data_IF_897092355193
#
_entry.id   IF_897092355193
#
_cell.length_a   1.000
_cell.length_b   1.000
_cell.length_c   1.000
_cell.angle_alpha   90.00
_cell.angle_beta   90.00
_cell.angle_gamma   90.00
#
_symmetry.space_group_name_H-M   'P 1'
#
loop_
_entity.id
_entity.type
_entity.pdbx_description
1 polymer ?
#
# COMPACT_ATOMS: atom_id res chain seq x y z
N UNK A 1 8.64 20.08 12.81
CA UNK A 1 9.04 18.88 11.64
C UNK A 1 7.76 18.68 11.29
N UNK A 2 7.92 18.46 9.88
CA UNK A 2 6.69 18.09 8.67
C UNK A 2 6.56 16.93 9.31
N UNK A 3 5.40 16.61 9.86
CA UNK A 3 5.35 15.18 10.60
C UNK A 3 3.83 14.05 9.70
N UNK A 4 3.60 15.26 8.71
CA UNK A 4 2.64 14.89 7.35
C UNK A 4 2.28 13.10 6.88
N UNK A 5 3.61 12.94 6.21
CA UNK A 5 4.18 11.69 5.86
C UNK A 5 3.87 10.28 6.62
N UNK A 6 4.38 10.66 8.18
CA UNK A 6 4.26 9.53 8.88
C UNK A 6 2.43 9.55 9.51
N UNK A 7 1.61 10.33 10.01
CA UNK A 7 0.34 10.41 9.90
C UNK A 7 -0.49 9.70 8.48
N UNK A 8 0.28 10.14 7.51
CA UNK A 8 -0.17 9.40 5.97
C UNK A 8 -0.12 7.64 6.75
N UNK A 9 1.44 7.23 6.49
CA UNK A 9 1.64 5.98 6.59
C UNK A 9 0.75 5.36 7.49
N UNK A 10 0.97 5.84 8.89
CA UNK A 10 -0.25 5.66 10.02
C UNK A 10 -1.80 5.29 9.65
N UNK A 11 -2.47 6.10 8.78
CA UNK A 11 -3.39 6.34 7.92
C UNK A 11 -3.46 5.13 7.03
N UNK A 12 -2.96 4.50 5.86
CA UNK A 12 -2.98 3.59 5.64
C UNK A 12 -2.98 2.34 6.26
N UNK A 13 -2.27 2.06 7.37
CA UNK A 13 -2.25 1.12 7.90
C UNK A 13 -3.16 0.47 8.28
N UNK A 14 -3.84 1.81 8.76
CA UNK A 14 -5.31 1.67 9.37
C UNK A 14 -6.44 1.25 8.19
N UNK A 15 -6.50 1.84 6.95
CA UNK A 15 -7.21 1.24 6.26
C UNK A 15 -6.56 0.03 5.73
N UNK A 16 -5.54 -0.46 5.23
CA UNK A 16 -5.35 -1.81 5.11
C UNK A 16 -5.33 -2.35 5.94
N UNK A 17 -5.65 -1.93 7.07
CA UNK A 17 -6.39 -2.86 8.88
C UNK A 17 -7.96 -3.46 8.92
N UNK A 18 -8.91 -2.36 8.38
CA UNK A 18 -10.25 -2.60 7.82
C UNK A 18 -10.22 -2.90 6.10
N UNK A 19 -9.43 -3.23 5.45
CA UNK A 19 -9.79 -3.19 4.18
C UNK A 19 -10.65 -2.49 3.39
N UNK A 20 -10.12 -1.41 3.56
CA UNK A 20 -10.56 -0.38 3.02
C UNK A 20 -10.22 0.29 1.76
N UNK A 21 -10.60 -0.31 0.35
CA UNK A 21 -9.50 -0.17 -0.31
C UNK A 21 -8.74 1.66 -0.94
N UNK A 22 -10.33 2.19 -1.21
CA UNK A 22 -10.57 3.46 -1.92
C UNK A 22 -10.22 4.51 -1.20
N UNK A 23 -10.60 4.60 0.65
CA UNK A 23 -9.60 5.38 1.73
C UNK A 23 -8.10 5.23 1.70
N UNK A 24 -7.86 3.86 1.35
CA UNK A 24 -6.57 3.42 1.09
C UNK A 24 -5.59 4.07 0.09
N UNK A 25 -5.93 4.05 -1.41
CA UNK A 25 -5.54 4.50 -2.45
C UNK A 25 -5.70 6.02 -2.26
N UNK A 26 -6.46 6.70 -1.55
CA UNK A 26 -6.53 8.21 -1.47
C UNK A 26 -5.25 8.73 -0.51
N UNK A 27 -4.87 7.66 0.52
CA UNK A 27 -3.80 7.94 1.35
C UNK A 27 -2.71 7.74 0.70
N UNK A 28 -2.94 6.67 -0.20
CA UNK A 28 -1.29 7.08 -1.27
C UNK A 28 -0.90 7.90 -1.93
N UNK A 29 -1.86 8.23 -2.76
CA UNK A 29 -1.92 9.35 -3.96
C UNK A 29 -1.18 10.37 -2.72
N UNK A 30 -1.84 10.79 -1.47
CA UNK A 30 -1.23 12.19 -0.96
C UNK A 30 -0.20 11.51 -0.18
N UNK A 31 0.21 10.46 0.30
CA UNK A 31 1.87 10.41 0.92
C UNK A 31 2.70 10.40 -0.74
N UNK A 32 2.39 10.01 -1.75
CA UNK A 32 3.18 9.95 -3.42
C UNK A 32 3.11 11.58 -3.17
N UNK A 33 2.60 12.47 -3.27
CA UNK A 33 2.55 13.58 -3.11
C UNK A 33 3.83 14.44 -2.53
N UNK A 34 4.22 13.85 -0.92
CA UNK A 34 4.63 13.85 0.31
C UNK A 34 6.50 13.49 0.22
N UNK A 35 5.85 12.31 -0.27
CA UNK A 35 6.89 11.15 0.28
C UNK A 35 7.02 9.94 -0.66
N UNK A 36 7.05 10.00 -2.12
CA UNK A 36 7.08 9.30 -3.14
C UNK A 36 7.35 7.44 -2.81
N UNK A 37 8.59 7.54 -2.25
CA UNK A 37 9.61 6.49 -1.55
C UNK A 37 8.48 5.73 -0.71
N UNK A 38 8.22 6.53 0.32
CA UNK A 38 7.46 5.96 1.26
C UNK A 38 6.35 5.34 0.95
N UNK A 39 5.66 5.72 0.15
CA UNK A 39 4.41 5.61 -0.81
C UNK A 39 4.68 4.07 -1.92
N UNK A 40 5.61 4.19 -2.30
CA UNK A 40 6.66 3.23 -3.14
C UNK A 40 6.26 2.09 -2.16
N UNK A 41 7.13 1.61 -0.95
CA UNK A 41 7.32 1.27 0.04
C UNK A 41 6.95 0.18 0.69
N UNK A 42 5.43 1.33 0.95
CA UNK A 42 3.72 0.68 1.32
C UNK A 42 3.35 0.12 -0.07
N UNK A 43 3.38 0.35 -1.10
CA UNK A 43 2.40 -1.24 -2.42
C UNK A 43 3.08 -2.07 -2.00
N UNK A 44 4.65 -1.59 -2.35
CA UNK A 44 5.28 -2.88 -2.63
C UNK A 44 5.53 -3.60 -1.48
N UNK A 45 5.57 -3.40 -0.05
CA UNK A 45 5.05 -4.14 0.92
C UNK A 45 3.93 -5.03 1.38
N UNK A 46 2.94 -4.44 0.27
CA UNK A 46 1.60 -5.16 0.39
C UNK A 46 1.86 -6.26 -0.89
N UNK A 47 2.12 -5.84 -1.60
CA UNK A 47 2.15 -7.04 -3.07
C UNK A 47 3.07 -8.03 -2.72
N UNK A 48 4.75 -7.93 -2.11
CA UNK A 48 5.46 -9.16 -1.39
C UNK A 48 4.74 -9.88 -0.52
N UNK A 49 3.58 -9.51 0.37
CA UNK A 49 2.74 -10.22 1.25
C UNK A 49 1.44 -11.04 0.67
N UNK A 50 1.55 -10.62 -0.72
CA UNK A 50 0.33 -10.92 -1.38
C UNK A 50 -1.22 -10.44 -0.56
N UNK A 51 -0.78 -9.62 0.34
CA UNK A 51 -2.09 -8.92 0.83
C UNK A 51 -2.45 -9.83 2.35
N UNK A 52 -1.53 -10.68 2.58
CA UNK A 52 -1.66 -11.50 3.98
C UNK A 52 -1.09 -10.94 4.98
N UNK A 53 -2.17 -10.26 5.55
CA UNK A 53 -1.64 -9.39 6.47
C UNK A 53 -2.62 -9.76 7.72
N UNK A 54 -1.54 -9.89 9.22
CA UNK A 54 -2.72 -10.27 10.59
C UNK A 54 -3.91 -9.43 11.06
N UNK A 55 -5.03 -10.27 11.08
CA UNK A 55 -6.29 -9.04 11.84
C UNK A 55 -7.24 -8.37 10.97
N UNK A 56 -6.61 -8.82 9.35
CA UNK A 56 -7.53 -7.84 8.87
C UNK A 56 -8.83 -7.98 8.44
N UNK A 57 -9.88 -6.64 9.12
CA UNK A 57 -11.42 -7.27 9.01
C UNK A 57 -11.59 -6.81 7.72
N UNK A 58 -11.64 -8.12 6.56
CA UNK A 58 -12.20 -8.01 5.10
C UNK A 58 -13.45 -7.15 5.40
N UNK A 59 -13.53 -6.29 4.05
CA UNK A 59 -15.04 -5.92 3.87
C UNK A 59 -15.27 -6.02 2.26
N UNK A 60 -16.72 -5.93 2.24
CA UNK A 60 -17.27 -5.90 1.25
C UNK A 60 -16.38 -5.34 -0.53
N UNK A 61 -15.59 -4.30 -0.09
CA UNK A 61 -15.30 -3.24 -1.27
C UNK A 61 -13.79 -3.65 -1.03
N UNK A 62 -12.87 -4.83 -0.27
CA UNK A 62 -12.05 -5.39 -0.44
C UNK A 62 -11.95 -6.87 0.36
N UNK A 63 -12.38 -7.86 -0.34
CA UNK A 63 -13.16 -9.29 0.47
C UNK A 63 -11.83 -10.07 0.66
N UNK A 64 -10.60 -10.10 -0.08
CA UNK A 64 -9.62 -11.12 -0.08
C UNK A 64 -8.47 -10.81 0.06
N UNK A 65 -7.33 -11.72 0.60
CA UNK A 65 -6.20 -11.25 0.19
C UNK A 65 -5.77 -11.04 -1.24
N UNK A 66 -6.06 -11.71 -1.99
CA UNK A 66 -5.98 -11.81 -3.47
C UNK A 66 -6.66 -10.64 -4.27
N UNK A 67 -7.67 -10.14 -3.52
CA UNK A 67 -8.22 -8.82 -4.68
C UNK A 67 -7.48 -7.50 -3.81
N UNK A 68 -6.95 -7.66 -2.79
CA UNK A 68 -6.09 -6.48 -2.38
C UNK A 68 -4.76 -6.33 -2.94
N UNK A 69 -4.19 -7.67 -3.07
CA UNK A 69 -3.02 -8.20 -3.94
C UNK A 69 -2.82 -7.07 -5.30
N UNK A 70 -4.53 -7.84 -5.90
CA UNK A 70 -4.50 -7.19 -7.25
C UNK A 70 -4.42 -6.01 -7.32
N UNK A 71 -5.44 -5.47 -6.78
CA UNK A 71 -6.08 -3.80 -6.56
C UNK A 71 -4.82 -2.90 -6.31
N UNK A 72 -4.03 -3.20 -5.24
CA UNK A 72 -2.77 -2.50 -4.73
C UNK A 72 -1.03 -2.60 -6.03
N UNK A 73 -1.76 -3.97 -6.97
CA UNK A 73 -0.86 -4.11 -7.97
C UNK A 73 -1.04 -3.05 -8.83
N UNK A 74 -2.49 -2.88 -9.32
CA UNK A 74 -2.79 -1.62 -9.99
C UNK A 74 -2.27 -0.38 -9.76
N UNK A 75 -2.26 -0.10 -8.56
CA UNK A 75 -1.71 1.38 -8.15
C UNK A 75 -0.34 1.10 -8.66
N UNK A 76 0.45 0.26 -7.98
CA UNK A 76 1.99 -0.17 -7.86
C UNK A 76 2.74 0.59 -9.83
N UNK A 77 1.44 -0.17 -10.69
CA UNK A 77 1.99 -0.32 -11.94
C UNK A 77 1.65 1.64 -12.29
N UNK A 78 1.24 2.41 -11.56
CA UNK A 78 0.78 3.28 -11.98
C UNK A 78 2.41 4.32 -11.76
N UNK A 79 3.35 4.00 -10.70
CA UNK A 79 4.52 4.72 -10.99
C UNK A 79 5.54 4.81 -12.08
N UNK A 80 5.54 5.96 -11.73
CA UNK A 80 6.09 6.19 -13.05
C UNK A 80 7.59 5.27 -13.72
N UNK A 81 8.06 4.33 -12.69
CA UNK A 81 9.11 3.55 -13.18
C UNK A 81 9.17 1.95 -12.80
N UNK A 82 7.99 1.64 -13.54
CA UNK A 82 7.84 0.01 -13.69
C UNK A 82 8.76 -0.77 -13.51
N UNK A 83 9.74 -0.61 -13.78
CA UNK A 83 11.41 -1.91 -13.50
C UNK A 83 11.64 -1.41 -12.47
N UNK A 84 11.84 -0.01 -11.65
CA UNK A 84 12.56 -0.10 -10.34
C UNK A 84 11.22 -0.31 -8.81
N UNK A 85 10.13 -0.50 -9.60
CA UNK A 85 9.16 -0.91 -8.76
C UNK A 85 9.08 -2.50 -8.47
N UNK A 86 9.71 -3.25 -9.10
CA UNK A 86 9.69 -4.82 -9.02
C UNK A 86 10.55 -4.79 -8.27
N UNK A 87 12.07 -3.90 -7.82
CA UNK A 87 12.80 -4.92 -7.01
C UNK A 87 12.47 -4.99 -5.82
N UNK A 88 12.45 -6.54 -5.27
CA UNK A 88 12.00 -6.47 -4.02
C UNK A 88 13.29 -6.70 -3.21
N UNK A 89 13.51 -5.97 -2.01
CA UNK A 89 14.71 -6.48 -1.38
C UNK A 89 14.84 -7.22 -0.82
N UNK A 90 14.93 -8.40 -0.72
CA UNK A 90 15.17 -9.95 -0.54
C UNK A 90 15.78 -10.56 1.30
N UNK A 91 15.71 -8.90 1.84
CA UNK A 91 16.57 -8.62 3.19
C UNK A 91 15.39 -8.69 3.93
N UNK A 92 13.98 -8.63 3.43
CA UNK A 92 12.98 -8.52 4.19
C UNK A 92 12.12 -9.45 4.15
N UNK A 93 12.15 -10.44 3.53
CA UNK A 93 11.11 -11.48 3.45
C UNK A 93 11.81 -12.57 4.44
#
# INVERSE_FOLDING_TARGET
MDNEPEILARLAANHLFLAQFEPLRAIIHALRAKDPELALTVLQTIVAHSGQFENVLWSSSCASPSLLTYLVTLELLQFDNASSVWSFDREKL
#
